data_IF_276371023651
#
_entry.id   IF_276371023651
#
_cell.length_a   1.000
_cell.length_b   1.000
_cell.length_c   1.000
_cell.angle_alpha   90.00
_cell.angle_beta   90.00
_cell.angle_gamma   90.00
#
_symmetry.space_group_name_H-M   'P 1'
#
loop_
_entity.id
_entity.type
_entity.pdbx_description
1 polymer ?
#
# COMPACT_ATOMS: atom_id res chain seq x y z
N UNK A 1 -15.89 15.44 6.06
CA UNK A 1 -15.35 14.13 4.85
C UNK A 1 -15.88 14.02 3.66
N UNK A 2 -15.18 14.71 2.75
CA UNK A 2 -15.48 14.00 1.33
C UNK A 2 -15.35 12.90 0.63
N UNK A 3 -16.22 11.58 1.17
CA UNK A 3 -15.63 10.26 0.76
C UNK A 3 -15.35 10.58 -0.67
N UNK A 4 -14.22 9.75 -1.16
CA UNK A 4 -13.56 9.62 -2.18
C UNK A 4 -15.10 8.97 -3.07
N UNK A 5 -15.08 9.31 -4.27
CA UNK A 5 -15.72 8.86 -5.48
C UNK A 5 -14.72 7.37 -6.15
N UNK A 6 -15.21 6.21 -6.65
CA UNK A 6 -14.30 5.72 -6.88
C UNK A 6 -14.13 5.85 -8.65
N UNK A 7 -14.16 7.39 -9.33
CA UNK A 7 -14.44 8.09 -10.24
C UNK A 7 -12.77 9.08 -9.92
N UNK A 8 -12.54 8.96 -8.75
CA UNK A 8 -10.93 9.97 -8.32
C UNK A 8 -10.17 9.01 -8.26
N UNK A 9 -10.17 7.76 -7.51
CA UNK A 9 -8.99 7.01 -7.90
C UNK A 9 -8.88 5.89 -9.04
N UNK A 10 -7.50 5.15 -8.75
CA UNK A 10 -7.32 3.79 -10.01
C UNK A 10 -7.78 3.11 -9.54
N UNK A 11 -8.41 2.34 -8.41
CA UNK A 11 -8.58 1.25 -7.86
C UNK A 11 -10.42 1.59 -7.44
N UNK A 12 -11.22 0.40 -7.03
CA UNK A 12 -12.15 0.42 -7.01
C UNK A 12 -12.12 0.17 -5.58
N UNK A 13 -13.75 0.03 -4.72
CA UNK A 13 -13.27 -0.65 -3.45
C UNK A 13 -14.32 -2.45 -3.28
N UNK A 14 -14.27 -2.49 -5.03
CA UNK A 14 -14.83 -3.66 -4.89
C UNK A 14 -13.25 -4.26 -5.60
N UNK A 15 -12.92 -3.83 -5.79
CA UNK A 15 -11.54 -4.28 -6.81
C UNK A 15 -10.56 -4.56 -5.26
N UNK A 16 -10.47 -3.45 -4.36
CA UNK A 16 -9.94 -3.61 -3.18
C UNK A 16 -10.15 -4.98 -2.38
N UNK A 17 -11.73 -4.87 -1.79
CA UNK A 17 -12.14 -6.14 -1.31
C UNK A 17 -12.65 -7.21 -2.09
N UNK A 18 -12.39 -7.29 -3.55
CA UNK A 18 -12.46 -8.78 -4.21
C UNK A 18 -11.36 -9.32 -4.36
N UNK A 19 -11.53 -10.66 -4.95
CA UNK A 19 -10.61 -11.38 -4.96
C UNK A 19 -9.89 -12.27 -3.87
N UNK A 20 -10.54 -12.66 -2.68
CA UNK A 20 -9.99 -13.41 -1.81
C UNK A 20 -9.37 -12.27 -0.19
N UNK A 21 -9.50 -11.11 -0.62
CA UNK A 21 -9.28 -10.20 0.26
C UNK A 21 -10.73 -10.12 1.58
N UNK A 22 -10.71 -10.18 2.26
CA UNK A 22 -11.93 -10.20 3.40
C UNK A 22 -10.99 -9.10 4.51
N UNK A 23 -12.38 -8.40 4.74
CA UNK A 23 -12.23 -7.04 5.91
C UNK A 23 -13.41 -6.86 6.32
N UNK A 24 -13.54 -6.72 7.54
CA UNK A 24 -14.76 -6.15 8.54
C UNK A 24 -14.86 -4.65 8.80
N UNK A 25 -13.83 -4.22 8.21
CA UNK A 25 -13.93 -2.15 7.84
C UNK A 25 -15.29 -2.13 7.20
N UNK A 26 -15.92 -0.84 7.44
CA UNK A 26 -16.70 -0.05 6.82
C UNK A 26 -16.41 0.17 5.58
N UNK A 27 -17.50 0.49 4.78
CA UNK A 27 -16.79 0.50 3.23
C UNK A 27 -16.04 2.13 3.34
N UNK A 28 -16.80 2.89 3.91
CA UNK A 28 -16.20 4.26 4.37
C UNK A 28 -14.47 4.25 4.72
N UNK A 29 -14.52 3.54 5.74
CA UNK A 29 -12.62 3.38 6.22
C UNK A 29 -12.34 2.72 5.47
N UNK A 30 -12.38 1.73 4.70
CA UNK A 30 -11.67 1.35 3.23
C UNK A 30 -11.56 2.42 2.12
N UNK A 31 -12.52 3.11 1.96
CA UNK A 31 -11.95 4.40 0.99
C UNK A 31 -11.28 5.34 2.08
N UNK A 32 -11.21 5.56 3.27
CA UNK A 32 -10.25 6.78 4.00
C UNK A 32 -8.64 5.87 3.55
N UNK A 33 -8.35 4.72 3.60
CA UNK A 33 -7.06 4.04 3.33
C UNK A 33 -6.96 4.29 1.92
N UNK A 34 -7.71 4.10 1.00
CA UNK A 34 -7.88 4.25 -0.78
C UNK A 34 -7.31 5.77 -0.87
N UNK A 35 -8.10 6.92 -0.23
CA UNK A 35 -7.49 8.09 -0.30
C UNK A 35 -6.13 8.11 -0.25
N UNK A 36 -5.68 7.60 1.01
CA UNK A 36 -3.91 7.45 1.50
C UNK A 36 -3.04 7.12 0.30
N UNK A 37 -3.45 5.90 -0.36
CA UNK A 37 -2.55 4.74 -1.46
C UNK A 37 -2.96 5.90 -2.77
N UNK A 38 -4.05 6.45 -2.76
CA UNK A 38 -4.20 7.26 -3.97
C UNK A 38 -3.26 8.48 -3.80
N UNK A 39 -3.13 9.16 -2.90
CA UNK A 39 -2.08 9.81 -2.47
C UNK A 39 -0.52 10.07 -2.81
N UNK A 40 -0.27 8.79 -1.93
CA UNK A 40 0.87 8.23 -2.39
C UNK A 40 1.87 7.53 -3.45
N UNK A 41 0.52 7.09 -4.81
CA UNK A 41 0.83 6.76 -5.96
C UNK A 41 0.82 7.93 -7.02
N UNK A 42 0.10 8.93 -6.66
CA UNK A 42 0.10 10.16 -7.49
C UNK A 42 1.25 11.71 -6.76
N UNK A 43 1.74 11.19 -5.59
CA UNK A 43 2.83 11.70 -5.47
C UNK A 43 4.35 11.13 -5.58
N UNK A 44 3.93 10.16 -5.63
CA UNK A 44 5.74 9.29 -5.56
C UNK A 44 5.82 8.44 -6.83
N UNK A 45 4.54 7.77 -7.70
CA UNK A 45 4.85 6.93 -8.80
C UNK A 45 4.23 7.69 -10.36
N UNK A 46 3.53 9.16 -9.87
CA UNK A 46 2.80 9.39 -11.60
C UNK A 46 4.13 9.69 -11.99
N UNK A 47 4.33 9.64 -13.62
CA UNK A 47 5.31 10.26 -14.11
C UNK A 47 6.57 9.30 -14.39
N UNK A 48 6.16 8.36 -13.36
CA UNK A 48 7.67 7.54 -13.48
C UNK A 48 8.32 6.32 -14.29
N UNK A 49 7.04 6.38 -15.59
CA UNK A 49 7.39 5.77 -16.67
C UNK A 49 5.95 4.38 -16.30
N UNK A 50 5.55 4.16 -15.19
CA UNK A 50 4.44 3.44 -14.72
C UNK A 50 3.46 2.99 -15.73
N UNK A 51 3.07 2.55 -16.01
CA UNK A 51 1.27 2.24 -17.15
C UNK A 51 0.06 2.33 -15.71
N UNK A 52 -1.26 2.83 -16.44
CA UNK A 52 -2.38 3.45 -15.28
C UNK A 52 -2.73 2.13 -15.19
N UNK A 53 -2.52 1.22 -15.32
CA UNK A 53 -3.16 -0.50 -14.96
C UNK A 53 -1.87 -0.84 -13.88
N UNK A 54 -0.54 -0.16 -13.98
CA UNK A 54 0.32 -0.76 -13.04
C UNK A 54 0.22 0.19 -11.50
N UNK A 55 0.23 1.24 -11.92
CA UNK A 55 -0.62 2.26 -11.10
C UNK A 55 -1.99 2.25 -9.78
N UNK A 56 -2.85 1.39 -10.70
CA UNK A 56 -4.08 0.96 -10.63
C UNK A 56 -3.67 -0.04 -9.73
N UNK A 57 -2.85 -1.15 -10.04
CA UNK A 57 -2.54 -2.74 -8.97
C UNK A 57 -1.88 -1.80 -8.07
N UNK A 58 -1.04 -1.10 -7.96
CA UNK A 58 0.04 -0.38 -6.74
C UNK A 58 -0.52 -0.01 -5.75
N UNK A 59 -2.08 0.79 -6.28
CA UNK A 59 -2.99 1.44 -5.28
C UNK A 59 -3.52 0.62 -4.45
N UNK A 60 -4.52 -0.42 -5.50
CA UNK A 60 -4.72 -1.47 -4.61
C UNK A 60 -4.32 -2.15 -3.88
N UNK A 61 -2.87 -2.78 -3.99
CA UNK A 61 -2.38 -3.24 -2.99
C UNK A 61 -1.93 -2.48 -2.02
N UNK A 62 -1.53 -1.29 -2.31
CA UNK A 62 -0.68 -0.63 -1.09
C UNK A 62 -2.60 -0.08 0.25
N UNK A 63 -3.45 -0.06 -0.41
CA UNK A 63 -4.95 0.02 0.09
C UNK A 63 -4.92 -0.86 1.19
N UNK A 64 -4.82 -2.46 0.58
CA UNK A 64 -4.93 -3.53 1.65
C UNK A 64 -4.04 -3.83 2.16
N UNK A 65 -2.36 -3.92 1.95
CA UNK A 65 -1.47 -3.29 3.37
C UNK A 65 -1.60 -2.83 4.48
N UNK A 66 -1.91 -1.24 4.18
CA UNK A 66 -2.22 -0.57 5.21
C UNK A 66 -4.02 -1.26 5.90
N UNK A 67 -4.64 -1.94 5.52
CA UNK A 67 -5.82 -2.20 6.37
C UNK A 67 -5.57 -3.99 6.82
N UNK A 68 -4.18 -4.60 6.88
CA UNK A 68 -4.01 -6.07 6.66
C UNK A 68 -3.60 -5.67 8.13
N UNK A 69 -3.24 -4.97 8.64
CA UNK A 69 -2.84 -4.81 10.28
C UNK A 69 -4.07 -4.70 10.93
N UNK A 70 -5.02 -4.49 10.70
CA UNK A 70 -6.52 -3.78 11.21
C UNK A 70 -7.00 -5.04 11.04
N UNK A 71 -7.03 -5.89 9.94
CA UNK A 71 -8.56 -6.98 9.84
C UNK A 71 -7.73 -8.26 10.40
N UNK A 72 -8.40 -9.07 11.36
CA UNK A 72 -7.61 -10.18 12.36
C UNK A 72 -7.80 -11.05 11.41
N UNK A 73 -8.78 -11.35 10.52
CA UNK A 73 -8.87 -12.73 9.55
C UNK A 73 -7.57 -12.14 8.48
N UNK A 74 -7.12 -11.31 7.97
CA UNK A 74 -5.87 -10.79 7.10
C UNK A 74 -4.87 -11.24 7.96
N UNK A 75 -4.14 -10.77 9.28
CA UNK A 75 -3.23 -10.44 10.48
C UNK A 75 -2.37 -11.95 9.59
N UNK A 76 -1.13 -11.63 8.99
CA UNK A 76 -0.04 -12.40 8.71
C UNK A 76 0.68 -13.06 9.81
N UNK A 77 0.35 -13.92 10.56
CA UNK A 77 0.86 -14.15 11.52
C UNK A 77 2.37 -15.11 11.45
N UNK A 78 3.11 -14.23 11.67
CA UNK A 78 4.97 -14.28 11.19
C UNK A 78 5.34 -14.89 12.40
N UNK A 79 5.02 -14.59 13.57
CA UNK A 79 5.10 -15.30 14.99
C UNK A 79 4.62 -14.53 16.17
N UNK A 80 4.08 -15.29 17.57
CA UNK A 80 3.43 -14.45 18.51
C UNK A 80 3.90 -13.33 19.41
N UNK A 81 5.48 -12.22 18.62
CA UNK A 81 6.23 -11.42 19.20
C UNK A 81 6.20 -10.82 18.34
N UNK A 82 4.91 -10.01 17.36
CA UNK A 82 5.01 -8.80 16.64
C UNK A 82 5.02 -7.65 17.58
N UNK A 83 6.09 -7.47 18.62
CA UNK A 83 6.43 -5.80 19.21
C UNK A 83 5.33 -5.08 18.70
N UNK A 84 5.12 -3.73 19.60
CA UNK A 84 3.83 -3.21 19.37
C UNK A 84 5.01 -2.00 17.91
N UNK A 85 4.31 -2.63 16.85
CA UNK A 85 4.08 -1.63 15.46
C UNK A 85 3.55 -0.65 15.75
N UNK A 86 4.35 0.53 16.08
CA UNK A 86 4.05 2.15 16.19
C UNK A 86 4.24 2.50 14.21
N UNK A 87 3.51 2.29 13.98
CA UNK A 87 3.26 3.63 12.54
C UNK A 87 3.21 4.64 12.90
N UNK A 88 4.11 5.49 12.90
CA UNK A 88 4.40 6.94 12.70
C UNK A 88 3.65 7.46 11.39
N UNK A 89 2.58 7.50 11.52
CA UNK A 89 1.73 8.17 10.49
C UNK A 89 2.19 9.34 9.84
N UNK A 90 3.54 9.38 9.84
CA UNK A 90 4.38 10.39 9.39
C UNK A 90 5.43 9.85 7.92
N UNK A 91 4.42 9.40 6.62
CA UNK A 91 5.18 9.33 5.83
C UNK A 91 6.48 8.83 4.94
N UNK A 92 6.39 7.58 6.30
CA UNK A 92 7.69 6.48 5.92
C UNK A 92 6.89 5.36 5.73
N UNK A 93 6.20 5.27 4.58
CA UNK A 93 6.65 3.31 4.19
C UNK A 93 8.09 3.55 3.49
N UNK A 94 9.15 2.86 4.63
CA UNK A 94 10.15 2.30 4.82
C UNK A 94 9.84 0.55 4.02
N UNK A 95 11.09 0.30 2.98
CA UNK A 95 10.69 -0.54 2.20
C UNK A 95 10.51 -1.56 3.19
N UNK A 96 11.37 -1.66 4.29
CA UNK A 96 11.39 -2.60 5.43
C UNK A 96 9.19 -2.48 5.91
N UNK A 97 8.69 -1.68 5.97
CA UNK A 97 7.83 -1.50 6.34
C UNK A 97 6.36 -2.17 4.98
N UNK A 98 6.71 -2.19 3.93
CA UNK A 98 5.90 -2.57 3.29
C UNK A 98 6.35 -4.15 2.63
N UNK A 99 8.13 -4.50 3.02
CA UNK A 99 8.08 -6.03 3.16
C UNK A 99 6.90 -6.60 4.42
N UNK A 100 6.63 -5.61 5.05
CA UNK A 100 5.80 -6.88 6.58
C UNK A 100 4.67 -7.19 5.79
N UNK A 101 4.17 -6.98 5.00
CA UNK A 101 2.73 -7.58 4.24
C UNK A 101 3.38 -7.97 2.77
N UNK A 102 2.32 -9.75 2.18
CA UNK A 102 2.29 -9.73 1.54
C UNK A 102 1.79 -8.89 -0.24
N UNK A 103 1.16 -7.86 0.80
CA UNK A 103 0.06 -7.13 -0.47
C UNK A 103 1.55 -5.82 -0.23
N UNK A 104 2.36 -5.41 0.62
CA UNK A 104 3.73 -4.45 0.73
C UNK A 104 4.56 -4.51 -0.55
N UNK A 105 4.72 -6.39 -0.07
CA UNK A 105 5.45 -7.03 -0.89
C UNK A 105 5.19 -6.80 -2.46
N UNK A 106 3.84 -6.88 -2.91
CA UNK A 106 3.32 -6.96 -4.55
C UNK A 106 3.56 -5.50 -4.71
N UNK A 107 3.17 -4.22 -4.07
CA UNK A 107 3.40 -3.35 -3.98
C UNK A 107 5.03 -3.49 -4.83
N UNK A 108 6.28 -3.92 -4.29
CA UNK A 108 7.58 -3.65 -4.45
C UNK A 108 7.51 -4.16 -6.02
N UNK A 109 7.21 -5.50 -6.14
CA UNK A 109 6.83 -6.39 -7.27
C UNK A 109 6.15 -5.79 -8.55
N UNK A 110 5.35 -4.91 -8.19
CA UNK A 110 4.58 -3.88 -9.65
C UNK A 110 5.30 -2.16 -9.70
N UNK A 111 5.92 -1.86 -8.76
CA UNK A 111 6.85 -0.56 -8.88
C UNK A 111 8.31 -1.09 -9.93
N UNK A 112 8.12 -1.18 -10.79
CA UNK A 112 9.11 -1.30 -11.82
C UNK A 112 10.03 -0.15 -12.03
N UNK A 113 10.00 1.24 -10.94
CA UNK A 113 10.46 2.60 -11.31
C UNK A 113 11.52 2.74 -10.16
N UNK A 114 11.69 1.48 -9.04
CA UNK A 114 12.34 1.42 -7.88
C UNK A 114 12.24 2.50 -6.90
N UNK A 115 10.91 3.11 -6.62
CA UNK A 115 10.71 4.04 -6.10
C UNK A 115 10.25 3.90 -4.66
N UNK A 116 9.47 3.22 -4.52
CA UNK A 116 8.43 2.63 -3.48
C UNK A 116 9.46 1.20 -2.65
N UNK A 117 10.44 0.76 -3.37
CA UNK A 117 11.01 -0.77 -3.07
C UNK A 117 12.10 -0.01 -2.24
N UNK A 118 13.05 -1.61 -1.82
CA UNK A 118 13.95 -1.06 -0.91
C UNK A 118 14.91 -0.25 -1.66
N UNK A 119 15.15 -0.53 -2.53
CA UNK A 119 16.51 -0.03 -3.55
C UNK A 119 15.67 1.56 -4.29
N UNK A 120 14.56 2.25 -3.75
CA UNK A 120 14.05 3.34 -4.06
C UNK A 120 14.32 4.26 -2.83
N UNK A 121 14.81 4.27 -1.50
CA UNK A 121 15.20 4.96 -0.66
C UNK A 121 17.03 4.73 -0.85
N UNK A 122 16.79 6.28 -1.71
CA UNK A 122 18.66 6.38 -2.10
C UNK A 122 19.48 6.25 -0.90
N UNK A 123 20.20 4.90 -0.19
CA UNK A 123 20.80 4.76 1.02
C UNK A 123 22.10 4.00 0.57
N UNK A 124 22.53 2.78 -0.89
CA UNK A 124 23.78 2.73 -1.51
C UNK A 124 23.93 2.77 -3.07
N UNK A 125 24.49 4.35 -2.71
CA UNK A 125 25.23 4.62 -3.83
C UNK A 125 26.29 5.64 -3.02
N UNK A 126 26.96 5.12 -1.84
CA UNK A 126 28.92 5.00 -1.35
C UNK A 126 29.58 4.43 -2.46
N UNK A 127 29.96 4.92 -3.68
CA UNK A 127 31.21 4.08 -3.91
C UNK A 127 32.25 3.89 -2.96
N UNK A 128 32.84 2.71 -2.87
CA UNK A 128 34.02 2.47 -2.12
C UNK A 128 34.85 2.42 -2.91
#
# INVERSE_FOLDING_TARGET
MVELADADSRTSYEDVTGGGFQTDLTESEVREYMDDANMEVDESLKGRGLSERRLAKIERELTRHFITFLVDEERQVESEDIGPVSFDYAGALSAEGLEATTHGQQVIEYDTSDTLGPDGGDFWSVTA
#
